data_IF_375305986060
#
_entry.id   IF_375305986060
#
_cell.length_a   1.000
_cell.length_b   1.000
_cell.length_c   1.000
_cell.angle_alpha   90.00
_cell.angle_beta   90.00
_cell.angle_gamma   90.00
#
_symmetry.space_group_name_H-M   'P 1'
#
loop_
_entity.id
_entity.type
_entity.pdbx_description
1 polymer ?
#
# COMPACT_ATOMS: atom_id res chain seq x y z
N UNK A 1 -45.62 -60.10 12.12
CA UNK A 1 -44.91 -61.03 12.76
C UNK A 1 -43.89 -61.56 11.71
N UNK A 2 -42.54 -61.11 12.19
CA UNK A 2 -41.39 -61.80 11.78
C UNK A 2 -40.98 -62.89 10.86
N UNK A 3 -40.17 -62.86 9.69
CA UNK A 3 -38.67 -62.59 9.83
C UNK A 3 -38.40 -63.80 9.45
N UNK A 4 -37.44 -64.21 8.77
CA UNK A 4 -36.33 -64.99 8.36
C UNK A 4 -34.91 -64.52 7.11
N UNK A 5 -34.19 -65.21 7.35
CA UNK A 5 -32.99 -65.75 6.85
C UNK A 5 -32.12 -64.68 6.14
N UNK A 6 -30.69 -64.60 6.15
CA UNK A 6 -29.62 -65.20 7.08
C UNK A 6 -28.84 -65.23 5.95
N UNK A 7 -27.13 -64.98 6.63
CA UNK A 7 -25.69 -64.86 6.63
C UNK A 7 -25.42 -65.69 5.43
N UNK A 8 -24.79 -65.39 4.44
CA UNK A 8 -23.83 -66.19 3.48
C UNK A 8 -22.83 -65.23 2.74
N UNK A 9 -21.85 -65.06 2.76
CA UNK A 9 -20.51 -65.26 1.69
C UNK A 9 -19.99 -64.30 0.54
N UNK A 10 -18.53 -64.04 1.01
CA UNK A 10 -17.64 -63.52 0.56
C UNK A 10 -17.80 -63.93 -1.30
N UNK A 11 -17.79 -62.40 -2.13
CA UNK A 11 -17.09 -62.78 -2.81
C UNK A 11 -16.02 -61.55 -3.28
N UNK A 12 -14.84 -61.50 -3.45
CA UNK A 12 -13.21 -61.02 -3.64
C UNK A 12 -13.07 -60.74 -5.35
N UNK A 13 -13.47 -59.71 -5.44
CA UNK A 13 -13.60 -59.23 -6.96
C UNK A 13 -11.99 -58.09 -7.36
N UNK A 14 -10.99 -58.32 -7.44
CA UNK A 14 -10.32 -57.50 -8.24
C UNK A 14 -11.22 -56.62 -9.04
N UNK A 15 -10.73 -55.34 -9.24
CA UNK A 15 -11.01 -54.39 -10.45
C UNK A 15 -9.70 -53.53 -10.46
N UNK A 16 -9.18 -53.58 -11.60
CA UNK A 16 -7.90 -53.34 -12.13
C UNK A 16 -8.05 -51.79 -11.82
N UNK A 17 -7.08 -50.94 -11.16
CA UNK A 17 -6.86 -49.41 -11.39
C UNK A 17 -5.91 -48.77 -12.13
N UNK A 18 -6.68 -48.38 -13.33
CA UNK A 18 -5.97 -47.88 -14.38
C UNK A 18 -5.44 -46.40 -13.95
N UNK A 19 -3.80 -46.03 -14.03
CA UNK A 19 -3.41 -44.84 -13.51
C UNK A 19 -3.93 -43.65 -14.39
N UNK A 20 -4.06 -42.68 -13.05
CA UNK A 20 -5.02 -41.34 -13.54
C UNK A 20 -3.72 -40.67 -14.42
N UNK A 21 -3.86 -39.76 -15.81
CA UNK A 21 -2.72 -39.09 -16.20
C UNK A 21 -2.62 -38.00 -15.05
N UNK A 22 -1.16 -37.81 -15.25
CA UNK A 22 -0.57 -36.69 -14.71
C UNK A 22 -1.01 -35.80 -14.87
N UNK A 23 -1.63 -34.37 -14.07
CA UNK A 23 -2.29 -33.38 -14.19
C UNK A 23 -0.83 -32.00 -14.13
N UNK A 24 -1.20 -31.75 -16.01
CA UNK A 24 -0.25 -30.60 -16.25
C UNK A 24 -0.27 -29.85 -15.05
N UNK A 25 0.90 -29.07 -14.63
CA UNK A 25 0.96 -27.68 -13.80
C UNK A 25 0.09 -26.69 -15.05
N UNK A 26 -1.11 -25.92 -13.65
CA UNK A 26 -1.45 -24.82 -14.60
C UNK A 26 -0.88 -23.67 -15.34
N UNK A 27 -0.21 -23.55 -16.62
CA UNK A 27 0.11 -22.78 -16.56
C UNK A 27 0.06 -21.49 -15.85
N UNK A 28 1.55 -21.14 -15.29
CA UNK A 28 1.19 -18.78 -14.22
C UNK A 28 0.32 -18.27 -15.51
N UNK A 29 -0.42 -17.71 -15.50
CA UNK A 29 -1.07 -16.44 -15.99
C UNK A 29 0.17 -15.55 -17.11
N UNK A 30 -0.15 -15.37 -17.88
CA UNK A 30 0.45 -14.00 -18.12
C UNK A 30 1.12 -12.97 -17.50
N UNK A 31 1.87 -12.55 -17.18
CA UNK A 31 2.14 -11.15 -16.15
C UNK A 31 1.09 -10.24 -16.83
N UNK A 32 0.24 -9.67 -15.65
CA UNK A 32 -0.43 -8.34 -15.98
C UNK A 32 0.52 -6.75 -15.82
N UNK A 33 0.65 -6.50 -17.64
CA UNK A 33 1.34 -5.09 -17.85
C UNK A 33 0.49 -4.34 -17.07
N UNK A 34 0.61 -3.14 -16.79
CA UNK A 34 0.39 -2.33 -16.17
C UNK A 34 0.11 -0.88 -17.42
N UNK A 35 -1.08 -0.15 -17.51
CA UNK A 35 -0.97 0.95 -18.65
C UNK A 35 0.22 1.82 -18.38
N UNK A 36 1.18 2.05 -17.51
CA UNK A 36 2.01 2.76 -17.40
C UNK A 36 3.55 1.91 -17.34
N UNK A 37 3.57 0.92 -16.89
CA UNK A 37 4.78 -0.29 -17.01
C UNK A 37 5.67 0.47 -17.94
N UNK A 38 5.91 0.71 -18.86
CA UNK A 38 6.73 1.05 -19.68
C UNK A 38 7.35 2.85 -19.83
N UNK A 39 6.32 3.48 -19.30
CA UNK A 39 6.67 5.10 -19.00
C UNK A 39 8.07 5.11 -18.28
N UNK A 40 9.02 5.99 -19.51
CA UNK A 40 10.23 5.81 -19.09
C UNK A 40 10.42 7.06 -18.21
N UNK A 41 11.32 6.61 -17.09
CA UNK A 41 12.01 7.18 -16.13
C UNK A 41 13.00 7.86 -16.60
N UNK A 42 12.82 9.82 -16.43
CA UNK A 42 13.86 10.67 -16.83
C UNK A 42 15.01 10.18 -16.15
N UNK A 43 16.23 10.64 -16.80
CA UNK A 43 17.33 10.26 -16.13
C UNK A 43 17.61 11.18 -15.25
N UNK A 44 18.32 10.75 -14.15
CA UNK A 44 18.36 12.21 -12.82
C UNK A 44 17.42 11.79 -11.83
N UNK A 45 16.32 11.60 -12.38
CA UNK A 45 15.23 11.14 -11.72
C UNK A 45 14.89 10.23 -10.44
N UNK A 46 14.18 10.45 -9.03
CA UNK A 46 14.00 9.26 -8.37
C UNK A 46 12.76 8.97 -8.23
N UNK A 47 12.19 7.44 -8.30
CA UNK A 47 11.11 7.03 -8.90
C UNK A 47 10.46 6.28 -7.23
N UNK A 48 9.84 7.15 -6.72
CA UNK A 48 9.05 6.64 -5.53
C UNK A 48 7.91 5.52 -5.91
N UNK A 49 7.49 4.28 -5.76
CA UNK A 49 6.30 3.82 -5.10
C UNK A 49 5.80 3.73 -3.96
N UNK A 50 4.10 3.55 -3.75
CA UNK A 50 3.52 4.00 -2.84
C UNK A 50 2.33 2.37 -2.71
N UNK A 51 1.83 1.82 -2.03
CA UNK A 51 1.13 0.71 -2.59
C UNK A 51 0.81 -0.30 -0.79
N UNK A 52 -0.69 -0.16 -0.54
CA UNK A 52 -1.34 -1.02 0.76
C UNK A 52 -1.60 -2.22 0.36
N UNK A 53 -0.72 -3.15 0.40
CA UNK A 53 -0.59 -4.64 -0.21
C UNK A 53 -1.52 -5.09 -0.57
N UNK A 54 -2.43 -5.37 1.38
CA UNK A 54 -3.15 -5.84 1.82
C UNK A 54 -2.68 -7.56 2.00
N UNK A 55 -1.95 -7.49 2.21
CA UNK A 55 -0.88 -9.48 2.49
C UNK A 55 -0.13 -9.37 1.16
N UNK A 56 1.48 -9.12 1.75
CA UNK A 56 1.99 -9.34 0.51
C UNK A 56 2.60 -10.40 0.31
N UNK A 57 2.14 -11.82 1.22
CA UNK A 57 2.33 -13.01 -0.01
C UNK A 57 1.14 -12.85 -0.88
N UNK A 58 -0.24 -12.63 -0.61
CA UNK A 58 -0.73 -12.86 -1.63
C UNK A 58 -0.58 -11.58 -2.76
N UNK A 59 -0.14 -10.43 -2.58
CA UNK A 59 0.26 -9.71 -3.70
C UNK A 59 0.98 -10.58 -4.39
N UNK A 60 2.26 -11.04 -4.12
CA UNK A 60 3.29 -12.03 -4.47
C UNK A 60 2.62 -12.89 -5.48
N UNK A 61 1.99 -13.43 -4.85
CA UNK A 61 1.19 -14.43 -5.91
C UNK A 61 0.50 -13.70 -6.85
N UNK A 62 0.24 -13.13 -6.86
CA UNK A 62 -0.91 -12.29 -7.74
C UNK A 62 0.01 -11.59 -8.66
N UNK A 63 1.10 -11.62 -8.86
CA UNK A 63 1.94 -10.69 -10.10
C UNK A 63 2.47 -9.57 -9.52
N UNK A 64 2.60 -8.90 -8.48
CA UNK A 64 3.34 -8.12 -7.70
C UNK A 64 4.67 -7.48 -8.76
N UNK A 65 5.63 -8.92 -8.49
CA UNK A 65 6.88 -9.11 -9.00
C UNK A 65 7.09 -8.18 -10.38
N UNK A 66 5.89 -8.70 -10.82
CA UNK A 66 5.80 -8.63 -12.66
C UNK A 66 5.24 -6.72 -12.92
N UNK A 67 4.26 -6.31 -11.94
CA UNK A 67 4.02 -5.12 -11.97
C UNK A 67 5.69 -4.14 -11.64
N UNK A 68 6.08 -4.43 -10.42
CA UNK A 68 7.40 -3.66 -9.98
C UNK A 68 8.32 -4.22 -11.63
N UNK A 69 9.03 -5.32 -12.37
CA UNK A 69 9.69 -5.43 -12.83
C UNK A 69 9.82 -4.23 -14.30
N UNK A 70 11.22 -3.65 -14.46
CA UNK A 70 11.21 -2.45 -15.49
C UNK A 70 10.43 -1.51 -15.41
N UNK A 71 9.98 -0.52 -13.49
CA UNK A 71 9.37 0.04 -13.83
C UNK A 71 10.73 1.54 -12.68
N UNK A 72 11.77 0.94 -13.14
CA UNK A 72 12.61 1.65 -12.59
C UNK A 72 12.50 2.32 -11.44
N UNK A 73 11.41 2.01 -10.24
CA UNK A 73 11.46 1.89 -8.84
C UNK A 73 13.05 2.13 -8.10
N UNK A 74 12.90 2.80 -7.52
CA UNK A 74 14.50 3.25 -6.04
C UNK A 74 13.79 2.86 -5.02
N UNK A 75 12.37 3.44 -4.58
CA UNK A 75 12.17 3.53 -3.42
C UNK A 75 10.57 3.12 -3.47
N UNK A 76 10.03 1.87 -2.78
CA UNK A 76 8.92 1.53 -2.40
C UNK A 76 8.41 1.39 -1.14
N UNK A 77 7.62 1.85 -0.54
CA UNK A 77 7.01 1.58 0.64
C UNK A 77 5.69 1.14 0.39
N UNK A 78 5.59 0.25 1.56
CA UNK A 78 4.41 -0.51 1.18
C UNK A 78 3.65 -0.90 2.83
N UNK A 79 2.09 -0.90 2.52
CA UNK A 79 1.28 -1.01 3.65
C UNK A 79 0.52 -2.33 3.87
N UNK A 80 0.17 -2.38 4.97
CA UNK A 80 -0.53 -4.15 4.97
C UNK A 80 0.33 -5.37 4.51
N UNK A 81 1.49 -5.36 4.89
CA UNK A 81 2.70 -6.50 4.38
C UNK A 81 2.16 -7.60 5.16
N UNK A 82 1.33 -7.83 6.08
CA UNK A 82 0.69 -8.78 7.04
C UNK A 82 1.37 -10.10 7.57
N UNK A 83 2.84 -9.73 7.71
CA UNK A 83 3.96 -11.05 7.56
C UNK A 83 5.20 -10.65 8.63
N UNK A 84 5.36 -11.50 9.49
CA UNK A 84 6.66 -11.29 10.17
C UNK A 84 7.87 -10.90 9.11
N UNK A 85 8.91 -10.88 9.58
CA UNK A 85 10.05 -9.81 8.81
C UNK A 85 10.69 -10.59 8.33
N UNK A 86 10.95 -11.66 8.11
CA UNK A 86 11.82 -12.86 7.26
C UNK A 86 10.71 -13.30 5.98
N UNK A 87 9.32 -13.30 6.18
CA UNK A 87 8.67 -13.40 4.80
C UNK A 87 8.64 -12.05 4.58
N UNK A 88 9.28 -11.33 4.77
CA UNK A 88 8.86 -9.24 4.05
C UNK A 88 9.96 -9.58 3.38
N UNK A 89 10.86 -10.07 3.74
CA UNK A 89 12.47 -9.75 3.26
C UNK A 89 12.97 -10.65 2.03
N UNK A 90 12.79 -12.30 2.74
CA UNK A 90 12.43 -12.69 1.21
C UNK A 90 11.80 -12.82 0.17
N UNK A 91 10.34 -12.15 0.40
CA UNK A 91 9.84 -11.52 -0.78
C UNK A 91 10.13 -10.77 -1.50
N UNK A 92 10.62 -9.53 -0.55
CA UNK A 92 10.93 -8.03 -1.26
C UNK A 92 12.38 -8.67 -2.20
N UNK A 93 12.89 -9.43 -1.61
CA UNK A 93 14.30 -9.85 -2.36
C UNK A 93 13.59 -11.14 -3.82
N UNK A 94 12.76 -11.35 -3.79
CA UNK A 94 12.04 -12.20 -4.88
C UNK A 94 11.76 -11.07 -5.82
N UNK A 95 11.07 -10.32 -5.34
CA UNK A 95 10.77 -8.94 -5.80
C UNK A 95 11.88 -7.86 -6.98
N UNK A 96 12.88 -7.49 -6.13
CA UNK A 96 13.35 -6.17 -6.35
C UNK A 96 14.84 -7.43 -6.70
N UNK A 97 15.10 -7.96 -6.55
CA UNK A 97 16.32 -8.81 -6.00
C UNK A 97 17.28 -7.83 -5.22
N UNK A 98 18.76 -8.90 -5.13
CA UNK A 98 19.44 -8.80 -3.96
C UNK A 98 20.45 -7.33 -2.85
N UNK A 99 20.08 -6.49 -4.68
CA UNK A 99 20.87 -5.13 -3.80
C UNK A 99 19.75 -4.05 -3.42
N UNK A 100 18.97 -4.62 -2.84
CA UNK A 100 18.11 -3.91 -1.93
C UNK A 100 17.52 -4.05 -0.20
N UNK A 101 17.87 -2.46 -0.07
CA UNK A 101 17.89 -2.75 1.73
C UNK A 101 16.06 -3.21 1.74
N UNK A 102 16.13 -3.50 2.99
CA UNK A 102 14.41 -3.58 3.63
C UNK A 102 14.43 -3.28 5.17
N UNK A 103 13.67 -1.94 5.14
CA UNK A 103 13.55 -1.96 6.20
C UNK A 103 11.99 -1.90 6.67
N UNK A 104 11.41 -2.81 7.93
CA UNK A 104 10.25 -3.21 8.04
C UNK A 104 9.77 -3.11 9.73
N UNK A 105 8.58 -2.92 10.02
CA UNK A 105 7.73 -2.62 11.52
C UNK A 105 6.93 -3.96 11.32
N UNK A 106 6.79 -5.30 12.13
CA UNK A 106 5.69 -5.97 11.89
C UNK A 106 4.65 -5.67 13.47
N UNK A 107 3.17 -5.66 12.75
CA UNK A 107 2.60 -5.71 13.85
C UNK A 107 2.02 -6.50 14.98
N UNK A 108 2.47 -6.49 16.18
CA UNK A 108 2.24 -7.53 17.47
C UNK A 108 0.52 -8.10 16.66
N UNK A 109 -0.58 -7.95 16.70
CA UNK A 109 -1.27 -8.57 16.15
C UNK A 109 -1.18 -9.52 14.83
N UNK A 110 -0.85 -10.59 14.72
CA UNK A 110 -0.55 -11.57 13.66
C UNK A 110 -1.55 -11.32 12.98
N UNK A 111 -0.81 -11.46 11.40
CA UNK A 111 -1.62 -10.89 10.27
C UNK A 111 -2.39 -9.66 10.09
N UNK A 112 -2.41 -8.55 10.84
CA UNK A 112 -2.43 -7.59 10.82
C UNK A 112 -1.44 -6.41 10.56
N UNK A 113 -1.88 -5.57 9.86
CA UNK A 113 -0.91 -4.25 9.41
C UNK A 113 0.14 -4.54 9.35
N UNK A 114 1.16 -3.96 9.34
CA UNK A 114 2.83 -3.90 9.04
C UNK A 114 3.01 -3.37 7.76
N UNK A 115 4.31 -2.38 7.95
CA UNK A 115 4.40 -1.50 6.90
C UNK A 115 6.12 -1.89 6.40
N UNK A 116 6.86 -1.47 5.07
CA UNK A 116 8.02 -1.81 5.01
C UNK A 116 8.29 -0.26 4.18
N UNK A 117 9.75 -0.32 3.80
CA UNK A 117 9.90 0.67 2.46
C UNK A 117 11.41 -0.44 2.50
N UNK A 118 11.47 -0.50 1.07
CA UNK A 118 12.43 -1.12 0.57
C UNK A 118 12.66 -0.71 -0.89
N UNK A 119 14.26 0.01 -0.79
CA UNK A 119 15.22 0.46 -1.57
C UNK A 119 16.32 0.72 -2.00
N UNK A 120 17.13 0.88 -3.04
CA UNK A 120 17.88 0.64 -3.62
C UNK A 120 18.98 2.00 -3.06
N UNK A 121 19.04 3.01 -2.34
CA UNK A 121 19.62 4.22 -1.71
C UNK A 121 19.69 3.11 -0.07
N UNK A 122 21.22 3.47 0.59
CA UNK A 122 21.33 3.18 1.84
C UNK A 122 20.88 3.95 2.92
N UNK A 123 19.68 3.28 3.65
CA UNK A 123 19.52 3.67 5.02
C UNK A 123 20.34 4.37 5.83
N UNK A 124 20.08 5.29 6.41
CA UNK A 124 21.43 5.96 7.11
C UNK A 124 21.10 5.81 8.61
N UNK A 125 19.65 5.98 9.00
CA UNK A 125 19.13 6.17 10.32
C UNK A 125 17.26 5.68 10.16
N UNK A 126 16.79 4.87 10.51
CA UNK A 126 15.35 3.99 10.88
C UNK A 126 14.87 4.47 12.26
N UNK A 127 13.85 4.85 12.06
CA UNK A 127 12.87 4.94 13.25
C UNK A 127 11.45 4.76 13.38
N UNK A 128 10.98 3.73 14.43
CA UNK A 128 9.76 2.93 14.21
C UNK A 128 8.74 3.63 15.37
N UNK A 129 7.43 3.89 14.77
CA UNK A 129 6.49 4.31 15.59
C UNK A 129 6.19 5.79 15.35
N UNK A 130 5.50 6.69 16.13
CA UNK A 130 4.59 7.51 15.59
C UNK A 130 5.01 8.52 16.73
N UNK A 131 5.31 7.77 17.83
CA UNK A 131 5.99 9.01 19.19
C UNK A 131 5.01 9.07 20.08
N UNK A 132 4.09 7.97 20.33
CA UNK A 132 3.37 7.53 21.17
C UNK A 132 3.07 6.01 21.39
N UNK A 133 3.72 5.46 22.60
CA UNK A 133 3.54 4.18 22.75
C UNK A 133 2.99 3.64 22.89
N UNK A 134 1.29 4.01 22.50
CA UNK A 134 -0.16 3.26 22.72
C UNK A 134 0.47 2.48 21.19
N UNK A 135 0.71 3.29 20.57
CA UNK A 135 1.37 2.59 18.91
C UNK A 135 2.81 1.69 18.67
N UNK A 136 3.67 1.71 19.40
CA UNK A 136 5.01 1.20 19.34
C UNK A 136 4.92 -0.30 18.57
N UNK A 137 3.94 -0.83 19.13
CA UNK A 137 3.41 -2.42 18.37
C UNK A 137 2.56 -2.49 17.47
N UNK A 138 1.82 -1.46 16.60
CA UNK A 138 1.17 -1.51 15.56
C UNK A 138 1.64 -1.98 14.52
N UNK A 139 2.60 -1.75 13.74
CA UNK A 139 3.16 -2.01 13.10
C UNK A 139 2.89 -0.81 11.62
N UNK A 140 2.40 0.20 12.12
CA UNK A 140 1.72 1.44 11.58
C UNK A 140 2.25 2.64 10.77
N UNK A 141 4.06 2.71 11.14
CA UNK A 141 4.89 3.85 10.87
C UNK A 141 6.02 3.60 11.08
N UNK A 142 6.35 3.86 9.88
CA UNK A 142 8.09 3.47 9.37
C UNK A 142 8.69 4.40 8.83
N UNK A 143 9.74 5.41 9.16
CA UNK A 143 10.39 5.84 8.36
C UNK A 143 12.27 5.94 7.82
N UNK A 144 12.58 6.23 7.23
CA UNK A 144 14.39 6.04 7.12
C UNK A 144 14.46 7.08 6.90
N UNK A 145 15.98 7.45 6.90
CA UNK A 145 16.41 8.87 6.51
C UNK A 145 17.18 7.77 4.98
N UNK A 146 17.58 8.33 4.18
CA UNK A 146 18.27 8.14 2.41
C UNK A 146 19.08 9.15 2.21
N UNK A 147 20.01 8.86 1.88
CA UNK A 147 20.95 9.98 0.93
C UNK A 147 20.28 10.09 -0.37
N UNK A 148 19.80 11.58 -0.75
CA UNK A 148 19.17 11.39 -1.56
C UNK A 148 20.39 12.09 -3.13
N UNK A 149 20.24 12.36 -4.53
CA UNK A 149 20.95 12.09 -5.49
C UNK A 149 21.69 13.72 -5.42
N UNK A 150 21.18 14.53 -5.15
CA UNK A 150 21.78 16.18 -4.54
C UNK A 150 23.09 15.37 -3.41
N UNK A 151 22.79 14.59 -2.35
CA UNK A 151 23.17 14.76 -1.50
C UNK A 151 22.84 14.75 -0.22
N UNK A 152 21.54 15.26 -0.11
CA UNK A 152 21.16 15.96 1.27
C UNK A 152 19.96 14.58 1.53
N UNK A 153 19.79 14.66 2.56
CA UNK A 153 18.92 14.07 3.40
C UNK A 153 17.23 13.74 3.01
N UNK A 154 16.80 12.64 2.44
CA UNK A 154 15.61 12.11 2.53
C UNK A 154 15.10 11.34 3.59
N UNK A 155 14.19 11.88 4.39
CA UNK A 155 13.54 10.97 5.12
C UNK A 155 11.96 10.67 4.27
N UNK A 156 12.14 8.88 4.03
CA UNK A 156 10.38 8.18 3.75
C UNK A 156 9.93 7.53 4.81
N UNK A 157 8.50 8.32 4.30
CA UNK A 157 7.66 7.82 6.00
C UNK A 157 6.91 6.73 5.02
N UNK A 158 6.69 5.84 5.25
CA UNK A 158 5.57 4.43 5.17
C UNK A 158 4.63 4.32 6.20
N UNK A 159 3.62 5.09 5.58
CA UNK A 159 2.55 5.08 7.10
C UNK A 159 1.03 4.30 6.96
N UNK A 160 0.18 3.10 7.81
CA UNK A 160 -0.59 2.79 7.39
C UNK A 160 -1.63 3.79 8.88
N UNK A 161 -2.42 4.51 8.62
CA UNK A 161 -3.85 4.84 9.09
C UNK A 161 -4.49 4.32 9.35
N UNK A 162 -5.42 4.12 10.53
CA UNK A 162 -6.24 2.64 10.95
C UNK A 162 -7.77 3.82 9.70
N UNK A 163 -8.17 2.40 9.75
CA UNK A 163 -9.25 2.97 8.69
C UNK A 163 -10.45 3.71 9.38
N UNK A 164 -10.52 3.57 10.39
CA UNK A 164 -11.81 4.23 11.49
C UNK A 164 -13.02 3.16 11.45
N UNK A 165 -13.96 3.29 12.23
CA UNK A 165 -15.72 3.29 12.11
C UNK A 165 -16.00 3.44 13.32
N UNK A 166 -17.11 4.42 12.77
CA UNK A 166 -17.90 5.35 13.27
C UNK A 166 -17.93 4.74 14.69
N UNK A 167 -17.71 5.29 15.95
CA UNK A 167 -18.43 5.15 17.24
C UNK A 167 -17.90 3.88 18.25
N UNK A 168 -16.40 3.13 17.36
CA UNK A 168 -16.02 2.10 17.89
C UNK A 168 -14.33 2.61 18.24
N UNK A 169 -13.56 1.91 19.50
CA UNK A 169 -12.35 2.62 19.89
C UNK A 169 -11.60 2.12 18.57
N UNK A 170 -11.67 1.77 17.28
CA UNK A 170 -10.95 2.04 16.26
C UNK A 170 -11.21 3.24 15.63
N UNK A 171 -12.47 4.53 15.47
CA UNK A 171 -11.97 5.60 15.69
C UNK A 171 -11.28 6.47 16.06
N UNK A 172 -11.31 5.77 17.72
CA UNK A 172 -10.88 6.86 18.29
C UNK A 172 -8.96 6.88 18.40
N UNK A 173 -8.71 5.50 18.26
CA UNK A 173 -7.64 5.10 17.75
C UNK A 173 -7.04 6.00 16.35
N UNK A 174 -7.46 5.97 15.46
CA UNK A 174 -7.64 6.85 14.20
C UNK A 174 -7.11 8.17 14.60
N UNK A 175 -8.01 8.84 15.33
CA UNK A 175 -7.94 10.02 15.67
C UNK A 175 -6.44 10.66 16.44
N UNK A 176 -6.34 9.66 17.00
CA UNK A 176 -5.20 9.66 18.41
C UNK A 176 -4.10 9.79 17.70
N UNK A 177 -4.24 8.99 16.49
CA UNK A 177 -2.74 8.40 15.15
C UNK A 177 -2.57 9.73 14.27
N UNK A 178 -3.78 10.15 14.26
CA UNK A 178 -3.69 11.68 13.44
C UNK A 178 -3.34 13.01 14.44
N UNK A 179 -3.92 13.11 15.48
CA UNK A 179 -3.15 13.98 16.22
C UNK A 179 -1.67 13.70 16.50
N UNK A 180 -0.48 12.48 16.43
CA UNK A 180 0.75 12.71 16.88
C UNK A 180 0.97 12.89 15.37
N UNK A 181 0.54 12.49 14.00
CA UNK A 181 0.55 13.03 12.86
C UNK A 181 1.16 14.55 12.85
N UNK A 182 0.17 15.22 12.92
CA UNK A 182 -0.38 16.86 13.19
C UNK A 182 0.97 17.15 13.87
N UNK A 183 1.41 16.43 15.12
CA UNK A 183 2.96 17.03 15.89
C UNK A 183 4.09 16.62 15.23
N UNK A 184 4.40 15.28 14.88
CA UNK A 184 5.52 14.73 14.20
C UNK A 184 5.45 15.17 12.51
N UNK A 185 5.08 15.53 11.40
CA UNK A 185 5.21 15.99 10.65
C UNK A 185 5.72 17.77 10.68
N UNK A 186 5.50 18.37 10.79
CA UNK A 186 5.63 19.83 11.09
C UNK A 186 8.00 19.45 11.71
N UNK A 187 8.10 18.54 12.93
CA UNK A 187 9.20 18.12 13.54
C UNK A 187 10.16 17.76 11.80
N UNK A 188 9.48 16.81 11.37
CA UNK A 188 10.51 16.25 9.65
C UNK A 188 10.42 17.66 8.95
N UNK A 189 9.76 18.80 8.73
CA UNK A 189 9.80 19.13 8.04
C UNK A 189 10.72 20.31 8.61
N UNK A 190 10.88 20.73 9.62
CA UNK A 190 12.01 21.59 10.36
C UNK A 190 13.41 21.09 9.84
N UNK A 191 13.76 19.42 10.28
CA UNK A 191 14.51 19.10 10.95
C UNK A 191 15.16 18.18 9.40
N UNK A 192 14.83 18.13 8.41
CA UNK A 192 15.14 17.29 7.33
C UNK A 192 15.25 18.38 6.27
N UNK A 193 16.08 18.05 5.01
CA UNK A 193 16.22 18.61 3.77
C UNK A 193 14.88 18.00 2.86
N UNK A 194 14.60 17.34 2.61
CA UNK A 194 13.66 16.61 2.41
C UNK A 194 12.77 15.76 3.26
N UNK A 195 11.31 15.64 2.93
CA UNK A 195 10.93 14.67 4.32
C UNK A 195 9.51 14.09 2.91
N UNK A 196 8.86 12.78 2.88
CA UNK A 196 7.77 12.44 1.94
C UNK A 196 7.21 11.08 3.31
N UNK A 197 5.50 11.82 3.15
CA UNK A 197 5.07 10.67 4.16
C UNK A 197 3.87 10.04 2.99
N UNK A 198 4.31 8.62 3.11
CA UNK A 198 3.87 7.92 1.69
C UNK A 198 2.46 6.74 2.62
N UNK A 199 2.14 6.41 1.54
CA UNK A 199 1.27 5.07 2.17
C UNK A 199 -0.34 5.34 2.22
N UNK A 200 -1.22 4.02 2.71
CA UNK A 200 -2.47 4.45 3.06
C UNK A 200 -2.98 5.22 3.85
N UNK A 201 -3.63 6.40 3.90
CA UNK A 201 -3.92 7.25 5.22
C UNK A 201 -5.60 7.22 5.51
N UNK A 202 -5.87 6.12 4.88
CA UNK A 202 -7.76 5.77 4.99
C UNK A 202 -8.07 7.21 5.42
N UNK A 203 -8.29 8.30 4.40
CA UNK A 203 -9.09 9.31 4.25
C UNK A 203 -9.09 9.78 2.97
N UNK A 204 -10.36 10.07 2.06
CA UNK A 204 -10.61 10.69 1.69
C UNK A 204 -10.54 12.76 1.40
N UNK A 205 -9.28 13.54 1.34
CA UNK A 205 -9.19 15.09 1.25
C UNK A 205 -10.75 15.84 1.36
N UNK A 206 -10.72 15.66 0.14
CA UNK A 206 -11.86 16.48 -0.91
C UNK A 206 -13.06 15.80 -1.23
N UNK A 207 -13.86 16.17 -2.01
CA UNK A 207 -14.91 15.84 -2.32
C UNK A 207 -14.60 14.74 -4.30
N UNK A 208 -13.55 15.47 -4.52
CA UNK A 208 -12.72 14.86 -5.49
C UNK A 208 -12.27 13.40 -5.29
N UNK A 209 -11.93 12.73 -4.18
CA UNK A 209 -11.13 12.00 -3.62
C UNK A 209 -11.65 11.23 -3.07
N UNK A 210 -13.05 10.97 -3.49
CA UNK A 210 -14.15 9.96 -3.61
C UNK A 210 -15.51 9.93 -4.48
N UNK A 211 -15.63 8.68 -5.10
CA UNK A 211 -16.77 8.90 -5.99
C UNK A 211 -18.09 8.43 -4.83
N UNK A 212 -19.04 9.44 -5.47
CA UNK A 212 -20.51 9.53 -4.84
C UNK A 212 -19.89 10.10 -3.67
N UNK A 213 -19.33 11.19 -3.15
CA UNK A 213 -18.99 11.86 -1.67
C UNK A 213 -20.10 11.50 -1.12
N UNK A 214 -21.60 12.18 -1.65
CA UNK A 214 -22.52 13.16 -0.85
C UNK A 214 -23.42 11.74 0.03
N UNK A 215 -23.01 10.48 -0.62
CA UNK A 215 -23.34 9.28 0.72
C UNK A 215 -22.36 9.19 2.01
N UNK A 216 -21.41 9.55 1.06
CA UNK A 216 -20.23 9.26 2.21
C UNK A 216 -19.70 9.88 3.30
N UNK A 217 -20.37 11.46 3.87
CA UNK A 217 -20.10 11.97 4.61
C UNK A 217 -20.02 11.46 5.69
N UNK A 218 -20.55 10.53 6.43
CA UNK A 218 -21.07 10.29 7.38
C UNK A 218 -19.95 8.81 8.12
N UNK A 219 -19.54 8.87 6.72
CA UNK A 219 -18.53 7.14 6.77
C UNK A 219 -16.99 7.46 7.16
N UNK A 220 -16.48 6.75 7.61
CA UNK A 220 -15.04 6.34 8.31
C UNK A 220 -14.51 6.61 6.85
N UNK A 221 -13.20 7.62 7.34
CA UNK A 221 -12.37 8.08 5.82
C UNK A 221 -12.42 9.08 5.18
N UNK A 222 -14.32 9.19 5.37
CA UNK A 222 -14.81 10.80 4.85
C UNK A 222 -15.81 11.64 5.50
N UNK A 223 -15.58 11.27 6.91
CA UNK A 223 -16.17 12.43 8.08
C UNK A 223 -15.39 13.65 8.15
N UNK A 224 -16.22 14.65 7.97
CA UNK A 224 -15.50 16.39 8.52
C UNK A 224 -14.59 16.19 8.97
N UNK A 225 -14.37 15.93 10.34
CA UNK A 225 -13.68 16.06 11.52
C UNK A 225 -12.23 15.03 10.54
N UNK A 226 -12.32 14.22 10.01
CA UNK A 226 -10.99 13.22 9.40
C UNK A 226 -10.26 14.19 8.40
N UNK A 227 -11.07 14.74 7.58
CA UNK A 227 -11.07 15.91 6.20
C UNK A 227 -10.12 17.03 6.98
N UNK A 228 -10.52 17.31 8.11
CA UNK A 228 -10.27 18.58 8.82
C UNK A 228 -8.42 18.24 9.47
N UNK A 229 -7.76 17.26 9.39
CA UNK A 229 -6.44 17.08 9.37
C UNK A 229 -5.34 16.88 8.38
N UNK A 230 -6.40 16.63 7.39
CA UNK A 230 -5.81 16.76 5.75
C UNK A 230 -5.37 18.58 5.45
N UNK A 231 -6.93 19.05 5.70
CA UNK A 231 -6.81 20.40 5.66
C UNK A 231 -5.48 20.86 6.26
N UNK A 232 -5.11 20.94 7.73
CA UNK A 232 -4.03 20.85 8.48
C UNK A 232 -2.41 20.82 7.53
N UNK A 233 -2.48 19.27 7.70
CA UNK A 233 -1.38 18.65 6.37
C UNK A 233 -1.13 19.54 5.39
N UNK A 234 -1.84 20.00 4.61
CA UNK A 234 -1.79 20.76 3.70
C UNK A 234 -2.03 22.22 3.47
N UNK A 235 -2.30 22.41 4.38
CA UNK A 235 -2.61 24.24 4.82
C UNK A 235 -1.26 24.53 5.32
N UNK A 236 -1.66 25.76 5.48
CA UNK A 236 -0.46 26.76 6.47
C UNK A 236 0.40 26.52 7.90
N UNK A 237 -0.56 25.46 8.22
CA UNK A 237 -0.22 24.91 9.59
C UNK A 237 0.90 24.05 9.71
N UNK A 238 1.16 23.08 8.70
CA UNK A 238 2.14 22.28 8.45
C UNK A 238 2.74 22.07 7.16
N UNK A 239 2.16 22.52 6.23
CA UNK A 239 2.49 23.16 4.73
C UNK A 239 3.30 21.54 3.77
N UNK A 240 2.63 20.75 4.30
CA UNK A 240 3.14 19.38 3.12
C UNK A 240 2.36 19.33 1.94
N UNK A 241 2.94 19.39 0.51
CA UNK A 241 2.11 19.04 -0.41
C UNK A 241 1.69 18.20 -0.98
N UNK A 242 0.17 17.89 -1.09
CA UNK A 242 0.00 16.42 -1.77
C UNK A 242 0.36 16.40 -3.29
N UNK A 243 1.84 15.78 -3.46
CA UNK A 243 2.43 15.75 -4.89
C UNK A 243 1.30 15.31 -5.89
N UNK A 244 0.47 13.89 -5.80
CA UNK A 244 -0.50 13.47 -7.12
C UNK A 244 -1.72 14.56 -7.21
N UNK A 245 -2.13 15.22 -6.39
CA UNK A 245 -3.48 16.19 -6.50
C UNK A 245 -2.98 17.37 -7.23
N UNK A 246 -1.79 18.03 -6.60
CA UNK A 246 -0.90 18.85 -7.32
C UNK A 246 -0.64 18.77 -8.95
N UNK A 247 -0.13 17.91 -9.12
CA UNK A 247 0.05 17.32 -10.75
C UNK A 247 -0.97 16.47 -11.51
N UNK A 248 -2.23 16.18 -10.64
CA UNK A 248 -3.37 15.99 -11.36
C UNK A 248 -4.09 17.26 -11.65
N UNK A 249 -4.65 18.17 -10.82
CA UNK A 249 -4.79 19.31 -11.17
C UNK A 249 -6.51 19.12 -10.61
N UNK A 250 -7.34 20.08 -10.94
CA UNK A 250 -8.42 19.98 -10.57
C UNK A 250 -9.96 19.05 -11.33
N UNK A 251 -9.61 17.43 -11.17
CA UNK A 251 -10.08 16.54 -11.23
C UNK A 251 -10.58 15.75 -10.36
N UNK A 252 -11.58 14.55 -10.21
CA UNK A 252 -11.96 13.78 -9.80
C UNK A 252 -11.15 12.21 -9.79
N UNK A 253 -10.85 11.90 -9.11
CA UNK A 253 -9.21 11.46 -8.52
C UNK A 253 -8.17 11.70 -9.14
N UNK A 254 -7.51 10.64 -8.90
CA UNK A 254 -7.32 9.31 -9.49
C UNK A 254 -7.66 8.73 -8.43
N UNK A 255 -8.27 7.74 -8.60
CA UNK A 255 -8.78 6.91 -7.04
C UNK A 255 -7.50 6.20 -6.61
N UNK A 256 -7.33 4.87 -5.66
CA UNK A 256 -6.06 4.00 -5.62
C UNK A 256 -7.04 2.97 -4.88
N UNK A 257 -7.73 3.34 -4.51
CA UNK A 257 -8.55 2.35 -3.91
C UNK A 257 -9.90 1.86 -4.27
N UNK A 258 -10.22 0.49 -4.39
CA UNK A 258 -11.75 0.40 -5.47
C UNK A 258 -12.02 -0.81 -4.19
N UNK A 259 -13.17 -1.16 -3.50
CA UNK A 259 -14.10 -2.39 -3.32
C UNK A 259 -13.58 -3.88 -3.89
N UNK A 260 -13.24 -4.93 -3.26
CA UNK A 260 -13.34 -6.17 -4.07
C UNK A 260 -14.38 -6.49 -4.29
N UNK A 261 -16.03 -6.35 -3.69
CA UNK A 261 -16.93 -6.34 -3.63
C UNK A 261 -17.66 -6.10 -5.20
N UNK A 262 -18.49 -6.73 -5.48
CA UNK A 262 -18.88 -5.60 -6.66
C UNK A 262 -18.52 -5.51 -7.73
N UNK A 263 -18.82 -4.00 -8.32
CA UNK A 263 -18.43 -3.78 -10.12
C UNK A 263 -17.93 -2.26 -9.21
N UNK A 264 -17.00 -2.09 -8.06
CA UNK A 264 -16.57 -0.52 -7.83
C UNK A 264 -15.80 -0.35 -8.37
N UNK A 265 -14.67 -1.47 -9.02
CA UNK A 265 -13.33 -1.48 -9.71
C UNK A 265 -13.93 -1.05 -11.31
N UNK A 266 -14.94 -1.69 -11.84
CA UNK A 266 -15.07 -1.76 -13.21
C UNK A 266 -15.67 0.02 -13.36
N UNK A 267 -17.22 0.13 -12.49
CA UNK A 267 -17.31 1.34 -12.50
C UNK A 267 -16.78 2.74 -11.86
N UNK A 268 -15.07 2.23 -11.63
CA UNK A 268 -14.10 3.58 -10.92
C UNK A 268 -15.00 4.09 -9.76
N UNK A 269 -15.86 3.27 -8.90
CA UNK A 269 -16.35 3.91 -7.57
C UNK A 269 -15.46 3.60 -6.77
N UNK A 270 -13.73 4.33 -7.00
CA UNK A 270 -12.98 4.47 -5.86
C UNK A 270 -13.10 5.53 -4.94
N UNK A 271 -12.09 5.43 -4.17
CA UNK A 271 -11.34 6.37 -3.16
C UNK A 271 -9.66 6.79 -3.15
N UNK A 272 -9.31 7.89 -3.14
CA UNK A 272 -7.92 8.39 -3.00
C UNK A 272 -7.47 8.43 -1.69
N UNK A 273 -6.91 7.27 -0.88
CA UNK A 273 -6.64 7.23 0.70
C UNK A 273 -4.94 6.93 0.45
N UNK A 274 -4.38 6.80 -0.72
CA UNK A 274 -3.01 6.60 -0.70
C UNK A 274 -2.19 7.74 -1.15
N UNK A 275 -1.45 8.25 -0.07
CA UNK A 275 -0.83 9.45 -0.52
C UNK A 275 1.21 9.38 -0.71
N UNK A 276 1.44 10.55 -1.72
CA UNK A 276 2.97 10.75 -0.88
C UNK A 276 2.47 12.16 -0.94
N UNK A 277 2.42 12.70 0.38
CA UNK A 277 2.82 14.32 1.13
C UNK A 277 3.68 14.83 1.11
N UNK A 278 4.51 15.66 0.34
CA UNK A 278 6.01 16.00 0.32
C UNK A 278 6.31 17.66 1.51
N UNK A 279 7.31 17.50 1.46
CA UNK A 279 7.82 18.58 1.86
C UNK A 279 7.97 19.94 1.00
N UNK A 280 7.47 20.74 0.65
CA UNK A 280 7.41 21.99 -0.28
C UNK A 280 9.06 21.90 -1.58
N UNK A 281 9.95 21.45 -0.86
CA UNK A 281 11.10 21.79 -1.53
C UNK A 281 11.44 20.47 -2.18
N UNK A 282 11.08 19.40 -2.09
CA UNK A 282 10.78 17.88 -2.51
C UNK A 282 9.83 17.90 -3.31
N UNK A 283 8.81 18.82 -3.40
CA UNK A 283 7.02 18.51 -3.94
C UNK A 283 7.61 19.39 -5.56
N UNK A 284 8.43 20.70 -5.21
CA UNK A 284 8.81 21.22 -6.43
C UNK A 284 9.77 20.69 -7.52
N UNK A 285 10.29 19.14 -6.87
CA UNK A 285 10.76 18.49 -8.02
C UNK A 285 9.66 17.30 -8.46
N UNK A 286 9.02 17.52 -8.30
CA UNK A 286 7.93 16.16 -8.60
C UNK A 286 7.38 16.81 -10.12
N UNK A 287 7.98 15.74 -11.13
CA UNK A 287 7.24 16.02 -12.16
C UNK A 287 6.54 15.13 -13.56
N UNK A 288 5.95 14.05 -12.88
CA UNK A 288 5.09 12.86 -13.06
C UNK A 288 4.58 12.13 -11.82
N UNK A 289 2.95 12.17 -11.71
CA UNK A 289 2.35 11.48 -10.74
C UNK A 289 1.42 10.24 -11.34
N UNK A 290 1.87 9.19 -11.28
CA UNK A 290 0.66 7.89 -12.05
C UNK A 290 -0.49 6.97 -10.84
N UNK A 291 -1.24 6.68 -10.84
CA UNK A 291 -1.85 5.55 -10.00
C UNK A 291 -1.69 4.64 -10.81
N UNK A 292 -0.91 3.23 -10.86
CA UNK A 292 -0.80 2.13 -11.71
C UNK A 292 -2.21 1.49 -11.28
N UNK A 293 -3.49 1.52 -11.67
CA UNK A 293 -4.65 0.97 -12.02
C UNK A 293 -4.56 -0.22 -12.52
N UNK A 294 -4.67 -0.95 -12.01
CA UNK A 294 -4.67 -2.88 -12.91
C UNK A 294 -5.40 -2.60 -14.21
N UNK A 295 -5.55 -3.11 -15.08
CA UNK A 295 -6.26 -3.19 -16.86
C UNK A 295 -7.95 -3.39 -16.47
N UNK A 296 -7.78 -4.27 -15.40
CA UNK A 296 -9.45 -5.27 -15.16
C UNK A 296 -9.13 -5.57 -13.31
N UNK A 297 -10.41 -5.61 -13.11
CA UNK A 297 -10.82 -6.24 -11.58
C UNK A 297 -9.81 -7.76 -11.26
N UNK A 298 -9.55 -8.86 -12.27
CA UNK A 298 -9.22 -10.01 -11.94
C UNK A 298 -7.49 -9.86 -11.98
N UNK A 299 -7.27 -8.76 -12.97
CA UNK A 299 -5.76 -8.56 -12.61
C UNK A 299 -5.23 -7.83 -11.60
N UNK A 300 -5.67 -7.74 -10.37
CA UNK A 300 -5.55 -6.89 -9.11
C UNK A 300 -4.51 -7.68 -8.51
N UNK A 301 -3.33 -7.26 -8.12
CA UNK A 301 -2.54 -7.92 -6.64
C UNK A 301 -3.15 -7.24 -5.18
N UNK A 302 -3.82 -6.24 -5.08
CA UNK A 302 -4.59 -5.79 -4.16
C UNK A 302 -5.47 -5.07 -4.33
N UNK A 303 -6.40 -4.25 -3.18
CA UNK A 303 -7.73 -3.59 -3.50
C UNK A 303 -7.17 -2.11 -3.48
N UNK A 304 -5.92 -2.08 -3.29
CA UNK A 304 -4.92 -0.89 -3.52
C UNK A 304 -4.39 -0.72 -4.67
N UNK A 305 -4.13 0.36 -5.68
CA UNK A 305 -3.38 0.65 -7.01
C UNK A 305 -2.04 1.43 -6.20
N UNK A 306 -0.75 1.07 -6.55
CA UNK A 306 0.46 2.00 -6.62
C UNK A 306 -0.01 3.22 -6.78
N UNK A 307 0.54 4.19 -5.99
CA UNK A 307 0.74 5.49 -6.38
C UNK A 307 2.29 5.71 -6.81
N UNK A 308 2.76 5.66 -8.09
CA UNK A 308 4.13 6.08 -8.40
C UNK A 308 4.58 7.53 -8.54
N UNK A 309 5.42 8.03 -8.03
CA UNK A 309 5.61 9.26 -8.19
C UNK A 309 7.28 9.95 -8.47
N UNK A 310 7.33 10.34 -9.75
CA UNK A 310 8.76 10.58 -10.19
C UNK A 310 9.58 12.37 -9.84
N UNK A 311 10.50 12.32 -8.81
CA UNK A 311 11.69 13.82 -8.57
C UNK A 311 12.28 13.65 -9.40
N UNK A 312 12.64 14.85 -10.01
CA UNK A 312 14.39 15.33 -10.68
C UNK A 312 14.74 15.98 -9.84
N UNK A 313 16.16 15.41 -9.71
CA UNK A 313 17.22 15.97 -8.83
C UNK A 313 17.93 16.69 -9.59
#
# INVERSE_FOLDING_TARGET
MAGRIGDRLERVTSADTAPQPDSQPESQPAPVVHANANAPKAEGALRLATVNVNGIRAAHRKGMGAWFAGRGIDILTLQEVRAPKEIVENLLEEITGQNWHVVETEAAAKGRAGVAIATTLEPLQTRVGIGDSYFDDSGRWIETDLTAPDGKTLTVVSAYVHSGDVGTPKQVDKYRFLDEMVRHLPELRATKDYAVLTGDLNVGHTTRDIKNWKGNTKKAGFLPEERAYFDRFFGEEIGYVDVARQLAGDVEGPYTWWSMRGQAFDNDTGWRIDYQAATPELAAKATGAVVDRAPSWNTRFSDHAPLVVDYQF
#
